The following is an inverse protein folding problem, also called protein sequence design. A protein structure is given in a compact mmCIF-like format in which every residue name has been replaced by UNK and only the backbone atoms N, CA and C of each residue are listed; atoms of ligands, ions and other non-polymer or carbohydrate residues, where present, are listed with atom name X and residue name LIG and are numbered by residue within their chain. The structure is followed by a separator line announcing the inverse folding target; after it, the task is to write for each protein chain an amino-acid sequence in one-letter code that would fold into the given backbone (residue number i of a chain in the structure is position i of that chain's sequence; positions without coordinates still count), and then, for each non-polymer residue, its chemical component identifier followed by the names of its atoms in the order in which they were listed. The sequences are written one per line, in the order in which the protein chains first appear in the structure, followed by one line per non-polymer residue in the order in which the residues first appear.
data_IF_399971036003
#
_entry.id   IF_399971036003
#
_cell.length_a   1.000
_cell.length_b   1.000
_cell.length_c   1.000
_cell.angle_alpha   90.00
_cell.angle_beta   90.00
_cell.angle_gamma   90.00
#
_symmetry.space_group_name_H-M   'P 1'
#
loop_
_entity.id
_entity.type
_entity.pdbx_description
1 polymer ?
#
# COMPACT_ATOMS: atom_id res chain seq x y z
N UNK A 1 6.56 2.14 25.79
CA UNK A 1 6.74 3.47 24.97
C UNK A 1 8.10 3.14 23.66
N UNK A 2 7.96 3.15 22.76
CA UNK A 2 8.57 3.36 21.32
C UNK A 2 8.07 4.39 20.81
N UNK A 3 8.59 5.67 21.10
CA UNK A 3 7.76 7.13 20.26
C UNK A 3 8.84 7.24 19.02
N UNK A 4 8.07 6.18 17.86
CA UNK A 4 9.12 6.32 16.75
C UNK A 4 8.88 7.80 16.14
N UNK A 5 10.01 8.67 16.00
CA UNK A 5 10.12 9.47 15.31
C UNK A 5 9.69 9.36 14.04
N UNK A 6 8.95 9.04 13.17
CA UNK A 6 8.23 9.00 11.95
C UNK A 6 8.47 10.36 11.53
N UNK A 7 8.76 11.07 10.84
CA UNK A 7 9.03 12.55 10.63
C UNK A 7 8.01 12.41 10.15
N UNK A 8 6.80 13.15 9.97
CA UNK A 8 5.49 13.84 9.29
C UNK A 8 5.44 14.32 8.14
N UNK A 9 5.32 13.84 6.68
CA UNK A 9 5.47 14.15 5.30
C UNK A 9 4.91 15.40 5.90
N UNK A 10 3.71 15.96 6.41
CA UNK A 10 2.91 17.40 6.37
C UNK A 10 4.00 18.27 7.62
N UNK A 11 5.10 17.89 8.60
CA UNK A 11 5.48 17.90 9.36
C UNK A 11 7.15 18.69 8.83
N UNK A 12 7.46 17.77 7.77
CA UNK A 12 8.93 18.07 7.06
C UNK A 12 8.12 19.38 6.12
N UNK A 13 7.25 19.41 5.34
CA UNK A 13 6.53 20.48 4.82
C UNK A 13 6.59 21.28 5.30
N UNK A 14 5.98 21.38 6.19
CA UNK A 14 5.58 22.63 7.19
C UNK A 14 7.17 23.77 7.48
N UNK A 15 8.03 22.72 7.41
CA UNK A 15 8.98 23.27 7.99
C UNK A 15 10.41 23.91 6.92
N UNK A 16 9.94 23.17 5.99
CA UNK A 16 10.33 24.39 4.51
C UNK A 16 9.61 25.13 3.62
N UNK A 17 8.33 25.19 3.88
CA UNK A 17 7.17 26.37 3.04
C UNK A 17 7.44 27.34 3.57
N UNK A 18 6.74 28.25 2.61
CA UNK A 18 7.11 29.62 2.55
C UNK A 18 6.88 30.87 4.01
N UNK A 19 6.17 30.14 4.99
CA UNK A 19 5.70 30.61 6.35
C UNK A 19 6.67 29.89 7.65
N UNK A 20 7.71 28.96 7.34
CA UNK A 20 8.51 28.59 8.18
C UNK A 20 9.76 29.59 8.97
N UNK A 21 9.75 29.40 9.87
CA UNK A 21 10.61 30.86 10.66
C UNK A 21 12.23 30.40 10.06
N UNK A 22 12.29 29.20 9.71
CA UNK A 22 13.95 29.23 9.64
C UNK A 22 14.14 28.73 7.98
N UNK A 23 14.81 30.32 7.59
CA UNK A 23 14.93 31.08 6.25
C UNK A 23 16.17 29.36 5.57
N UNK A 24 16.77 28.71 6.50
CA UNK A 24 17.84 28.50 5.63
C UNK A 24 17.40 26.65 5.03
N UNK A 25 16.07 25.80 5.58
CA UNK A 25 15.84 24.76 5.18
C UNK A 25 14.05 25.26 4.15
N UNK A 26 14.15 26.64 3.67
CA UNK A 26 12.83 26.94 3.06
C UNK A 26 13.19 26.55 1.56
N UNK A 27 12.28 26.59 0.84
CA UNK A 27 12.22 26.15 -0.72
C UNK A 27 12.65 27.24 -1.15
N UNK A 28 13.46 27.43 -2.51
CA UNK A 28 14.04 29.11 -2.80
C UNK A 28 12.85 30.01 -3.12
N UNK A 29 13.13 30.79 -2.89
CA UNK A 29 12.17 32.32 -2.83
C UNK A 29 12.06 32.44 -4.76
N UNK A 30 12.09 31.78 -5.68
CA UNK A 30 12.03 31.71 -6.96
C UNK A 30 11.02 31.28 -7.46
N UNK A 31 10.39 31.37 -9.01
CA UNK A 31 9.12 30.51 -9.56
C UNK A 31 9.66 28.69 -9.02
N UNK A 32 10.56 28.34 -9.20
CA UNK A 32 11.21 26.97 -9.49
C UNK A 32 10.61 26.44 -8.41
N UNK A 33 11.33 27.00 -6.95
CA UNK A 33 11.15 26.57 -5.45
C UNK A 33 9.61 26.80 -5.35
N UNK A 34 8.74 28.16 -5.93
CA UNK A 34 7.66 27.74 -5.36
C UNK A 34 6.46 26.23 -6.37
N UNK A 35 6.67 26.47 -7.51
CA UNK A 35 6.31 24.99 -7.97
C UNK A 35 6.76 23.63 -7.14
N UNK A 36 8.53 23.78 -6.77
CA UNK A 36 8.51 22.62 -5.68
C UNK A 36 7.33 22.47 -4.43
N UNK A 37 7.82 23.18 -3.30
CA UNK A 37 6.84 23.55 -2.29
C UNK A 37 5.31 23.29 -2.90
N UNK A 38 4.41 23.23 -3.75
CA UNK A 38 3.36 23.16 -4.13
C UNK A 38 3.33 21.43 -4.44
N UNK A 39 3.90 21.24 -5.74
CA UNK A 39 4.31 20.08 -5.93
C UNK A 39 4.54 18.86 -4.45
N UNK A 40 5.23 19.28 -3.85
CA UNK A 40 5.55 18.32 -1.90
C UNK A 40 4.27 18.51 -1.25
N UNK A 41 3.78 19.53 -1.43
CA UNK A 41 2.15 19.38 -0.64
C UNK A 41 1.22 18.78 -1.52
N UNK A 42 0.93 18.55 -2.83
CA UNK A 42 -0.14 17.97 -3.51
C UNK A 42 0.87 16.30 -3.40
N UNK A 43 2.02 15.95 -3.29
CA UNK A 43 2.32 14.80 -3.83
C UNK A 43 1.86 14.08 -1.97
N UNK A 44 1.87 14.98 -0.51
CA UNK A 44 1.37 14.58 0.79
C UNK A 44 -0.25 14.26 0.44
N UNK A 45 -0.67 15.39 -0.08
CA UNK A 45 -2.54 15.03 -0.44
C UNK A 45 -3.02 13.69 -1.02
N UNK A 46 -2.21 13.97 -2.21
CA UNK A 46 -1.97 12.42 -3.04
C UNK A 46 -1.26 10.61 -2.64
N UNK A 47 -1.36 11.31 -0.96
CA UNK A 47 -0.59 9.93 -0.54
C UNK A 47 -1.82 8.64 -0.06
N UNK A 48 -1.28 7.84 -0.83
CA UNK A 48 -2.60 6.70 -0.27
C UNK A 48 -2.34 5.89 1.05
N UNK A 49 -2.85 5.31 1.92
CA UNK A 49 -3.28 4.66 3.38
C UNK A 49 -2.89 3.27 2.35
N UNK A 50 -2.30 2.14 3.11
CA UNK A 50 -1.76 0.74 2.96
C UNK A 50 -2.47 -0.01 4.20
N UNK A 51 -3.45 -0.93 4.40
CA UNK A 51 -3.46 -1.66 5.62
C UNK A 51 -3.79 -3.03 5.20
N UNK A 52 -2.42 -3.60 5.97
CA UNK A 52 -2.28 -5.07 5.58
C UNK A 52 -2.64 -6.30 6.67
N UNK A 53 -3.57 -7.16 6.69
CA UNK A 53 -3.63 -8.47 7.73
C UNK A 53 -3.10 -9.90 7.45
N UNK A 54 -2.56 -10.28 7.93
CA UNK A 54 -2.43 -11.92 7.35
C UNK A 54 -3.36 -12.57 7.66
N UNK A 55 -3.87 -13.47 6.64
CA UNK A 55 -4.83 -14.98 6.96
C UNK A 55 -3.95 -16.02 7.24
N UNK A 56 -4.94 -16.85 8.10
CA UNK A 56 -4.48 -17.88 8.69
C UNK A 56 -5.32 -19.01 8.51
N UNK A 57 -4.47 -20.27 8.00
CA UNK A 57 -5.49 -21.93 8.45
C UNK A 57 -4.80 -22.81 9.27
N UNK A 58 -5.36 -23.98 9.89
CA UNK A 58 -4.78 -24.21 11.06
C UNK A 58 -4.32 -25.75 10.48
N UNK A 59 -3.30 -26.54 10.30
CA UNK A 59 -3.03 -27.23 10.36
C UNK A 59 -2.44 -28.31 11.55
N UNK A 60 -3.19 -29.43 11.43
CA UNK A 60 -2.83 -30.70 12.40
C UNK A 60 -1.14 -30.94 12.63
N UNK A 61 -0.49 -30.81 13.38
CA UNK A 61 1.18 -31.07 13.62
C UNK A 61 1.09 -32.10 14.93
N UNK A 62 1.89 -33.28 13.98
CA UNK A 62 2.10 -34.40 15.44
C UNK A 62 3.52 -34.02 15.76
N UNK A 63 3.43 -34.32 17.68
CA UNK A 63 4.21 -33.66 18.50
C UNK A 63 4.84 -35.42 18.85
N UNK A 64 4.73 -36.02 18.19
CA UNK A 64 5.30 -37.66 19.06
C UNK A 64 4.04 -38.18 19.96
N UNK A 65 3.98 -39.25 20.08
CA UNK A 65 3.30 -40.43 20.95
C UNK A 65 2.12 -40.31 21.01
N UNK A 66 1.19 -40.10 19.72
CA UNK A 66 -0.32 -40.12 19.38
C UNK A 66 -0.83 -38.61 19.69
N UNK A 67 0.16 -37.36 20.34
CA UNK A 67 -0.28 -35.88 20.61
C UNK A 67 -0.25 -35.18 19.24
N UNK A 68 -1.87 -34.53 18.94
CA UNK A 68 -1.34 -33.95 17.81
C UNK A 68 -2.05 -31.68 18.10
N UNK A 69 -1.16 -30.97 17.55
CA UNK A 69 -1.62 -29.74 18.03
C UNK A 69 -2.03 -28.85 16.56
N UNK A 70 -3.05 -28.34 17.22
CA UNK A 70 -3.35 -27.35 15.76
C UNK A 70 -2.92 -25.51 15.68
N UNK A 71 -1.76 -26.00 14.82
CA UNK A 71 -0.63 -24.95 14.11
C UNK A 71 -1.22 -23.90 13.46
N UNK A 72 -1.23 -22.46 13.64
CA UNK A 72 -1.71 -21.65 12.88
C UNK A 72 -0.44 -21.45 11.82
N UNK A 73 -0.91 -21.09 10.98
CA UNK A 73 0.19 -21.05 9.39
C UNK A 73 -0.57 -20.02 8.48
N UNK A 74 0.47 -19.25 7.97
CA UNK A 74 0.39 -18.37 7.41
C UNK A 74 -0.27 -18.70 5.59
N UNK A 75 -1.53 -18.01 5.12
CA UNK A 75 -1.71 -18.27 3.99
C UNK A 75 -1.79 -17.63 2.77
N UNK A 76 -1.61 -16.07 3.49
CA UNK A 76 -1.79 -14.91 2.85
C UNK A 76 -2.15 -13.82 3.73
N UNK A 77 -2.49 -12.86 2.87
CA UNK A 77 -3.18 -11.68 3.49
C UNK A 77 -4.46 -10.94 3.07
N UNK A 78 -5.20 -9.82 3.63
CA UNK A 78 -6.07 -9.16 2.68
C UNK A 78 -5.46 -7.93 3.39
N UNK A 79 -5.42 -7.03 2.27
CA UNK A 79 -4.71 -6.03 1.65
C UNK A 79 -6.02 -4.71 1.24
N UNK A 80 -5.79 -3.38 2.15
CA UNK A 80 -6.68 -2.28 1.76
C UNK A 80 -5.62 -1.14 1.18
N UNK A 81 -6.04 -0.63 -0.09
CA UNK A 81 -5.49 0.34 -0.36
C UNK A 81 -6.27 1.73 -0.45
N UNK A 82 -6.17 2.55 0.10
CA UNK A 82 -7.24 3.38 0.32
C UNK A 82 -6.19 4.73 -0.49
N UNK A 83 -7.34 5.22 -1.91
CA UNK A 83 -6.74 6.00 -2.74
C UNK A 83 -7.62 7.42 -2.69
N UNK A 84 -6.59 8.63 -2.57
CA UNK A 84 -7.96 9.85 -2.59
C UNK A 84 -8.85 9.90 -3.49
N UNK A 85 -9.29 10.57 -3.05
CA UNK A 85 -10.74 10.67 -4.63
C UNK A 85 -10.64 11.33 -5.95
N UNK A 86 -9.46 12.23 -5.68
CA UNK A 86 -8.68 12.45 -6.68
C UNK A 86 -8.25 12.18 -7.67
N UNK A 87 -8.24 10.73 -8.05
CA UNK A 87 -7.53 9.65 -8.68
C UNK A 87 -8.96 9.01 -9.71
N UNK A 88 -10.23 9.34 -9.54
CA UNK A 88 -10.88 8.93 -10.05
C UNK A 88 -10.73 9.34 -11.87
N UNK A 89 -11.26 8.74 -12.52
CA UNK A 89 -10.95 8.74 -13.75
C UNK A 89 -9.72 8.55 -14.23
N UNK A 90 -8.78 8.12 -13.25
CA UNK A 90 -6.99 7.60 -13.87
C UNK A 90 -6.62 6.00 -13.61
N UNK A 91 -6.00 5.79 -14.46
CA UNK A 91 -5.19 4.55 -13.92
C UNK A 91 -3.99 4.28 -13.24
N UNK A 92 -4.38 3.53 -11.88
CA UNK A 92 -3.51 4.07 -11.23
C UNK A 92 -2.27 2.73 -11.34
N UNK A 93 -0.97 2.67 -11.12
CA UNK A 93 -0.37 1.45 -11.34
C UNK A 93 -0.06 1.16 -9.98
N UNK A 94 0.32 -0.20 -10.07
CA UNK A 94 0.52 -0.79 -9.35
C UNK A 94 2.10 -2.14 -9.24
N UNK A 95 3.08 -1.99 -8.21
CA UNK A 95 4.10 -3.53 -8.14
C UNK A 95 3.57 -3.95 -7.08
N UNK A 96 3.48 -5.12 -6.50
CA UNK A 96 3.58 -5.54 -5.31
C UNK A 96 4.45 -7.14 -5.10
N UNK A 97 4.99 -6.89 -4.13
CA UNK A 97 5.60 -8.28 -3.92
C UNK A 97 6.03 -8.68 -2.31
N UNK A 98 5.84 -10.17 -2.14
CA UNK A 98 6.15 -10.40 -0.62
C UNK A 98 7.52 -10.41 -0.62
N UNK A 99 8.13 -10.48 0.24
CA UNK A 99 9.42 -10.11 0.97
C UNK A 99 10.15 -11.36 2.61
N UNK A 100 10.84 -11.75 3.20
CA UNK A 100 11.13 -12.28 4.33
C UNK A 100 12.36 -11.15 5.12
N UNK A 101 12.64 -11.84 5.81
CA UNK A 101 13.76 -11.30 6.60
C UNK A 101 14.67 -12.72 7.16
N UNK A 102 15.75 -13.14 6.25
CA UNK A 102 16.05 -14.21 6.79
C UNK A 102 16.72 -14.21 7.99
N UNK A 103 16.71 -15.30 8.78
CA UNK A 103 17.50 -15.45 9.98
C UNK A 103 16.61 -14.07 10.98
N UNK A 104 16.02 -12.94 10.70
CA UNK A 104 15.76 -11.74 11.55
C UNK A 104 16.75 -11.03 11.15
N UNK A 105 17.64 -10.89 10.72
CA UNK A 105 19.37 -9.70 10.74
C UNK A 105 19.54 -9.69 9.65
N UNK A 106 19.54 -10.39 8.38
CA UNK A 106 19.73 -10.19 7.51
C UNK A 106 19.04 -9.46 6.80
N UNK A 107 19.80 -8.41 5.30
CA UNK A 107 19.02 -7.88 4.53
C UNK A 107 17.58 -8.27 4.11
N UNK A 108 16.17 -7.71 3.76
CA UNK A 108 15.14 -8.45 3.10
C UNK A 108 15.66 -8.87 2.07
N UNK A 109 14.86 -9.67 1.37
CA UNK A 109 14.38 -10.61 0.58
C UNK A 109 13.50 -10.80 -0.11
N UNK A 110 13.37 -10.42 -1.78
CA UNK A 110 12.17 -10.94 -2.05
C UNK A 110 11.58 -11.91 -2.22
N UNK A 111 10.67 -12.78 -2.34
CA UNK A 111 9.91 -14.09 -2.27
C UNK A 111 9.38 -14.29 -3.63
N UNK A 112 10.21 -15.38 -4.47
CA UNK A 112 9.49 -15.30 -6.07
C UNK A 112 8.07 -16.12 -6.04
N UNK A 113 6.79 -15.82 -5.12
CA UNK A 113 5.83 -16.13 -5.19
C UNK A 113 5.18 -14.72 -6.36
N UNK A 114 4.25 -15.64 -7.15
CA UNK A 114 3.05 -14.68 -7.86
C UNK A 114 2.15 -13.94 -7.18
N UNK A 115 2.16 -12.82 -6.58
CA UNK A 115 1.06 -12.25 -5.97
C UNK A 115 0.58 -11.53 -6.69
N UNK A 116 0.85 -10.78 -8.20
CA UNK A 116 0.53 -10.00 -8.85
C UNK A 116 -0.94 -10.22 -9.27
N UNK A 117 -1.19 -11.81 -9.72
CA UNK A 117 -2.40 -11.86 -9.97
C UNK A 117 -3.65 -11.83 -9.63
N UNK A 118 -3.48 -12.20 -8.51
CA UNK A 118 -4.46 -12.12 -7.38
C UNK A 118 -4.52 -10.97 -6.77
N UNK A 119 -3.86 -10.22 -7.01
CA UNK A 119 -3.91 -8.68 -6.31
C UNK A 119 -5.19 -8.10 -7.53
N UNK A 120 -5.18 -8.69 -8.07
CA UNK A 120 -6.43 -7.18 -9.24
C UNK A 120 -7.73 -8.26 -8.87
N UNK A 121 -7.30 -9.79 -9.46
CA UNK A 121 -8.58 -10.44 -9.65
C UNK A 121 -9.49 -10.59 -8.81
N UNK A 122 -9.56 -10.39 -7.42
CA UNK A 122 -9.86 -10.98 -6.16
C UNK A 122 -10.03 -9.54 -5.69
N UNK A 123 -9.87 -8.28 -6.10
CA UNK A 123 -9.84 -7.16 -5.47
C UNK A 123 -11.46 -6.43 -6.34
N UNK A 124 -11.92 -5.22 -4.91
CA UNK A 124 -13.21 -4.95 -5.03
C UNK A 124 -13.50 -3.40 -4.39
N UNK A 125 -13.63 -2.95 -5.09
CA UNK A 125 -14.10 -1.19 -4.18
C UNK A 125 -15.04 -1.55 -2.92
N UNK A 126 -15.18 -1.12 -1.62
CA UNK A 126 -15.19 -1.01 -0.26
C UNK A 126 -15.48 0.99 -0.18
N UNK A 127 -16.90 0.70 0.95
CA UNK A 127 -16.94 1.90 1.16
C UNK A 127 -15.60 3.07 2.41
N UNK A 128 -15.72 3.90 2.48
CA UNK A 128 -14.62 4.45 3.13
C UNK A 128 -14.45 3.99 4.54
N UNK A 129 -15.76 4.23 4.88
CA UNK A 129 -15.42 3.41 6.71
C UNK A 129 -15.25 2.20 6.80
N UNK A 130 -14.93 0.91 5.51
CA UNK A 130 -14.99 -0.24 6.04
C UNK A 130 -12.97 -0.08 6.03
N UNK A 131 -11.83 0.82 6.10
CA UNK A 131 -11.00 0.55 5.95
C UNK A 131 -10.75 0.17 7.34
N UNK A 132 -9.16 -0.40 7.24
CA UNK A 132 -9.14 -0.83 9.10
C UNK A 132 -9.92 -2.80 9.12
N UNK A 133 -10.75 -2.94 8.52
CA UNK A 133 -11.86 -3.95 8.67
C UNK A 133 -11.66 -4.90 7.61
N UNK A 134 -10.72 -5.81 8.01
CA UNK A 134 -10.28 -7.37 7.05
C UNK A 134 -10.28 -8.38 7.59
N UNK A 135 -10.87 -9.22 7.13
CA UNK A 135 -11.39 -10.78 7.47
C UNK A 135 -10.26 -11.71 7.62
N UNK A 136 -10.36 -12.91 8.29
CA UNK A 136 -9.34 -13.55 8.78
C UNK A 136 -9.36 -14.62 7.38
N UNK A 137 -10.54 -14.41 6.54
CA UNK A 137 -10.51 -15.70 5.97
C UNK A 137 -10.29 -14.93 4.11
N UNK A 138 -9.68 -15.84 3.40
CA UNK A 138 -9.43 -15.06 1.96
C UNK A 138 -10.75 -15.03 0.97
N UNK A 139 -10.38 -13.69 0.61
CA UNK A 139 -11.44 -13.33 -0.33
C UNK A 139 -11.49 -14.02 -1.54
N UNK A 140 -13.20 -14.57 -1.62
CA UNK A 140 -13.45 -14.73 -2.61
C UNK A 140 -13.07 -13.83 -3.95
N UNK A 141 -12.99 -14.35 -5.90
CA UNK A 141 -12.66 -14.08 -6.19
C UNK A 141 -14.12 -12.86 -6.89
N UNK A 142 -13.56 -11.65 -7.56
CA UNK A 142 -14.24 -10.01 -6.94
C UNK A 142 -15.58 -10.62 -8.39
N UNK A 143 -15.33 -11.64 -9.37
CA UNK A 143 -16.12 -11.82 -10.67
C UNK A 143 -17.43 -12.51 -9.99
N UNK A 144 -16.87 -13.25 -9.15
CA UNK A 144 -17.70 -14.38 -8.19
C UNK A 144 -18.87 -13.64 -7.34
N UNK A 145 -18.34 -12.51 -7.02
CA UNK A 145 -18.89 -11.35 -5.74
C UNK A 145 -20.18 -10.89 -6.83
N UNK A 146 -21.01 -10.87 -6.63
CA UNK A 146 -21.95 -9.87 -7.56
C UNK A 146 -22.76 -8.98 -6.64
N UNK A 147 -22.27 -8.82 -5.05
CA UNK A 147 -22.94 -7.92 -4.46
C UNK A 147 -22.08 -6.82 -4.24
N UNK A 148 -21.86 -6.03 -5.54
CA UNK A 148 -20.89 -4.86 -5.84
C UNK A 148 -21.25 -3.81 -5.78
N UNK A 149 -20.73 -3.08 -5.11
CA UNK A 149 -21.13 -1.60 -4.46
C UNK A 149 -20.92 -0.92 -5.90
N UNK A 150 -21.96 -0.03 -6.12
CA UNK A 150 -21.65 0.81 -7.05
C UNK A 150 -20.58 2.06 -6.39
N UNK A 151 -19.30 2.08 -6.86
CA UNK A 151 -18.31 3.10 -6.79
C UNK A 151 -18.30 3.86 -5.79
N UNK A 152 -17.58 4.43 -4.97
CA UNK A 152 -17.79 5.05 -3.32
C UNK A 152 -18.38 6.50 -4.25
N UNK A 153 -19.15 7.49 -2.79
CA UNK A 153 -19.53 8.33 -3.52
C UNK A 153 -18.46 9.65 -4.26
N UNK A 154 -18.58 10.40 -5.16
CA UNK A 154 -17.50 11.18 -5.60
C UNK A 154 -16.71 11.72 -4.87
N UNK A 155 -16.92 12.34 -3.65
CA UNK A 155 -16.18 12.72 -2.77
C UNK A 155 -14.96 12.22 -1.62
N UNK A 156 -15.86 10.28 -1.50
CA UNK A 156 -15.37 9.65 -0.91
C UNK A 156 -14.16 9.20 -1.91
N UNK A 157 -12.93 8.89 -0.82
CA UNK A 157 -11.45 8.36 -1.03
C UNK A 157 -12.52 6.73 -1.59
N UNK A 158 -11.17 6.25 -2.01
CA UNK A 158 -11.57 4.67 -2.78
C UNK A 158 -11.20 3.70 -2.08
N UNK A 159 -11.53 2.68 -1.58
CA UNK A 159 -10.79 1.53 -0.61
C UNK A 159 -10.61 0.44 -2.17
N UNK A 160 -9.49 0.30 -2.25
CA UNK A 160 -9.27 -1.12 -2.98
C UNK A 160 -9.14 -2.17 -2.39
N UNK A 161 -10.02 -3.56 -1.97
CA UNK A 161 -10.12 -4.23 -0.64
C UNK A 161 -9.48 -5.21 -1.87
N UNK A 162 -8.46 -6.14 -1.61
CA UNK A 162 -7.98 -7.45 -2.40
C UNK A 162 -7.63 -8.60 -0.54
N UNK A 163 -7.04 -9.95 -1.48
CA UNK A 163 -6.25 -10.82 -0.81
C UNK A 163 -5.37 -11.46 -1.74
N UNK A 164 -3.83 -11.62 -1.01
CA UNK A 164 -3.11 -12.19 -1.98
C UNK A 164 -2.49 -13.93 -1.24
N UNK A 165 -2.15 -14.56 -2.09
CA UNK A 165 -1.54 -16.20 -1.44
C UNK A 165 -0.12 -15.34 -1.18
N UNK A 166 0.22 -15.76 0.24
CA UNK A 166 1.50 -15.50 0.71
C UNK A 166 2.51 -16.72 0.80
N UNK A 167 3.56 -17.10 0.81
CA UNK A 167 4.20 -17.78 1.48
C UNK A 167 4.34 -17.76 3.39
N UNK A 168 4.45 -18.74 3.31
CA UNK A 168 4.26 -19.11 5.11
C UNK A 168 5.26 -18.39 5.93
N UNK A 169 6.85 -18.36 5.24
CA UNK A 169 7.64 -17.27 5.89
C UNK A 169 7.94 -15.98 5.49
N UNK A 170 7.00 -14.99 4.60
CA UNK A 170 6.79 -14.14 3.79
C UNK A 170 6.46 -13.12 5.47
N UNK A 171 7.62 -12.42 5.08
CA UNK A 171 7.66 -11.07 6.79
C UNK A 171 6.87 -9.70 6.47
N UNK A 172 7.46 -9.37 5.38
CA UNK A 172 6.79 -8.62 4.79
C UNK A 172 5.64 -8.60 3.60
N UNK A 173 4.80 -7.49 3.18
CA UNK A 173 4.43 -6.89 1.88
C UNK A 173 4.84 -5.78 1.62
N UNK A 174 5.67 -5.41 0.58
CA UNK A 174 5.79 -4.35 -0.42
C UNK A 174 5.09 -4.06 -1.14
N UNK A 175 4.68 -2.66 -1.47
CA UNK A 175 3.79 -2.11 -2.62
C UNK A 175 4.13 -0.99 -3.10
N UNK A 176 4.20 -0.66 -4.27
CA UNK A 176 5.03 0.84 -5.02
C UNK A 176 3.56 0.91 -6.02
N UNK A 177 3.01 2.53 -5.65
CA UNK A 177 2.14 2.77 -6.68
C UNK A 177 2.40 4.55 -6.73
N UNK A 178 2.12 4.22 -8.51
CA UNK A 178 2.20 5.46 -9.26
C UNK A 178 0.85 5.66 -9.61
N UNK A 179 0.79 7.23 -9.75
CA UNK A 179 -0.49 8.06 -10.27
C UNK A 179 0.41 8.42 -11.88
N UNK A 180 -1.02 8.77 -12.90
CA UNK A 180 -0.06 9.76 -13.66
C UNK A 180 0.09 10.68 -13.95
N UNK A 181 0.85 11.20 -14.65
CA UNK A 181 1.65 12.23 -15.12
C UNK A 181 0.74 13.26 -14.90
N UNK A 182 -0.61 13.52 -15.49
CA UNK A 182 -1.49 14.58 -15.87
C UNK A 182 -2.04 14.74 -14.19
N UNK A 183 -1.92 13.86 -13.22
CA UNK A 183 -2.26 13.92 -11.89
C UNK A 183 -1.38 14.63 -11.09
N UNK A 184 -0.17 14.14 -10.80
CA UNK A 184 1.42 14.59 -10.77
C UNK A 184 2.28 14.40 -11.30
N UNK A 185 3.57 14.96 -11.64
CA UNK A 185 4.57 14.92 -11.98
C UNK A 185 5.50 14.26 -11.36
N UNK A 186 5.98 12.77 -12.16
CA UNK A 186 6.73 12.39 -11.50
C UNK A 186 8.35 13.12 -11.17
N UNK A 187 8.44 12.81 -9.90
CA UNK A 187 10.01 13.41 -9.50
C UNK A 187 11.40 12.65 -10.17
N UNK A 188 12.62 13.41 -10.12
CA UNK A 188 13.39 13.20 -11.06
C UNK A 188 13.89 11.55 -10.78
N UNK A 189 13.52 10.83 -9.71
CA UNK A 189 13.21 9.86 -9.09
C UNK A 189 12.62 8.63 -9.70
N UNK A 190 11.46 9.35 -9.88
CA UNK A 190 10.18 8.19 -10.58
C UNK A 190 9.75 7.29 -9.38
N UNK A 191 9.98 7.70 -8.12
CA UNK A 191 10.00 6.34 -7.16
C UNK A 191 8.61 6.01 -6.69
N UNK A 192 7.51 6.82 -7.53
CA UNK A 192 6.02 6.33 -6.91
C UNK A 192 5.85 6.48 -5.56
N UNK A 193 5.05 6.47 -4.52
CA UNK A 193 4.91 5.80 -3.48
C UNK A 193 5.14 4.16 -2.61
N UNK A 194 5.83 4.27 -2.32
CA UNK A 194 6.82 3.16 -1.26
C UNK A 194 6.05 2.75 0.01
N UNK A 195 5.82 1.31 0.23
CA UNK A 195 5.16 0.67 1.43
C UNK A 195 6.33 -0.40 1.75
N UNK A 196 6.42 -0.89 2.64
CA UNK A 196 6.79 -1.99 3.64
C UNK A 196 6.38 -2.92 4.14
N UNK A 197 4.94 -3.21 4.81
CA UNK A 197 4.18 -3.36 6.01
C UNK A 197 4.41 -4.70 6.32
N UNK A 198 4.78 -4.84 7.50
CA UNK A 198 4.72 -6.01 8.46
C UNK A 198 3.81 -7.02 8.83
N UNK A 199 3.88 -8.15 8.02
CA UNK A 199 2.58 -9.11 8.07
C UNK A 199 2.57 -9.43 9.46
N UNK A 200 1.24 -9.32 9.87
CA UNK A 200 0.54 -9.98 10.92
C UNK A 200 -0.88 -9.91 11.37
N UNK A 201 -1.28 -10.82 12.13
CA UNK A 201 -2.53 -11.04 12.46
C UNK A 201 -3.61 -10.48 13.18
N UNK A 202 -2.82 -9.02 13.56
CA UNK A 202 -3.73 -7.67 14.09
C UNK A 202 -4.11 -7.18 12.81
N UNK A 203 -3.12 -7.02 11.75
CA UNK A 203 -3.06 -6.27 10.77
C UNK A 203 -2.46 -4.40 11.52
N UNK A 204 -1.58 -3.90 10.03
CA UNK A 204 -1.09 -2.92 10.27
C UNK A 204 -1.16 -1.91 9.14
N UNK A 205 -1.05 -0.77 9.22
CA UNK A 205 -1.29 0.35 8.12
C UNK A 205 -0.24 1.42 8.72
N UNK A 206 0.14 1.55 7.00
CA UNK A 206 1.50 2.38 6.80
C UNK A 206 0.95 3.24 5.93
N UNK A 207 1.29 4.90 6.03
CA UNK A 207 0.81 6.00 5.63
C UNK A 207 1.78 6.68 5.03
N UNK A 208 1.21 7.73 3.98
CA UNK A 208 2.49 8.93 3.16
C UNK A 208 3.09 8.14 1.71
N UNK A 209 3.96 6.80 1.92
CA UNK A 209 4.53 6.18 1.42
C UNK A 209 5.80 6.98 0.57
N UNK A 210 5.95 8.18 1.41
CA UNK A 210 7.16 9.42 0.57
C UNK A 210 8.48 8.97 1.28
N UNK A 211 8.22 8.54 2.11
CA UNK A 211 9.81 7.56 2.79
C UNK A 211 10.60 7.70 2.09
N UNK A 212 11.77 7.73 1.68
CA UNK A 212 13.05 7.54 0.78
C UNK A 212 13.49 5.74 1.81
N UNK A 213 12.92 4.71 1.30
CA UNK A 213 13.46 3.02 1.42
C UNK A 213 14.09 2.85 0.44
N UNK A 214 14.93 2.00 0.56
CA UNK A 214 15.26 0.72 -0.86
C UNK A 214 14.50 -0.44 -0.30
N UNK A 215 13.77 -0.48 -1.67
CA UNK A 215 12.70 -2.04 -1.04
C UNK A 215 13.01 -2.59 -2.76
N UNK A 216 12.64 -4.21 -1.93
CA UNK A 216 12.58 -4.55 -3.12
C UNK A 216 11.90 -4.89 -4.22
N UNK A 217 10.41 -3.82 -4.01
CA UNK A 217 9.84 -3.82 -5.15
C UNK A 217 10.23 -2.97 -6.45
N UNK A 218 11.05 -2.11 -5.76
CA UNK A 218 11.44 -0.93 -6.76
C UNK A 218 12.41 -1.29 -7.88
N UNK A 219 13.02 -2.75 -7.67
CA UNK A 219 13.61 -3.99 -8.74
C UNK A 219 12.77 -3.97 -10.00
N UNK A 220 11.53 -4.02 -9.56
CA UNK A 220 10.51 -4.18 -10.74
C UNK A 220 10.18 -3.29 -11.77
N UNK A 221 10.25 -3.37 -13.10
CA UNK A 221 10.20 -2.17 -13.72
C UNK A 221 8.58 -1.76 -13.75
N UNK A 222 8.74 -0.43 -14.31
CA UNK A 222 7.20 -0.41 -14.98
C UNK A 222 6.85 -0.75 -15.87
N UNK A 223 7.21 -2.00 -17.04
CA UNK A 223 6.94 -2.23 -17.93
C UNK A 223 6.40 -3.69 -17.23
N UNK A 224 5.19 -4.16 -17.35
CA UNK A 224 4.35 -4.89 -17.00
C UNK A 224 3.53 -4.81 -15.33
N UNK A 225 3.83 -3.20 -14.79
CA UNK A 225 3.14 -2.98 -13.44
C UNK A 225 1.39 -3.43 -13.98
N UNK A 226 0.90 -3.63 -12.74
CA UNK A 226 -0.71 -4.01 -12.10
C UNK A 226 -0.92 -2.21 -12.88
N UNK A 227 -2.35 -2.88 -14.13
CA UNK A 227 -3.03 -1.37 -14.03
C UNK A 227 -4.41 -1.24 -13.40
N UNK A 228 -4.68 -0.54 -12.87
CA UNK A 228 -6.18 -0.39 -11.63
C UNK A 228 -6.93 0.59 -12.86
N UNK A 229 -8.28 0.67 -13.39
CA UNK A 229 -8.78 1.32 -13.63
C UNK A 229 -10.35 1.74 -12.60
N UNK A 230 -10.08 2.98 -12.38
CA UNK A 230 -10.68 4.09 -11.72
C UNK A 230 -11.64 4.65 -12.44
N UNK A 231 -13.08 4.78 -12.30
CA UNK A 231 -14.33 4.56 -12.74
C UNK A 231 -14.18 7.01 -12.26
N UNK A 232 -14.44 7.51 -13.17
CA UNK A 232 -14.81 8.82 -12.86
C UNK A 232 -16.12 8.85 -11.77
N UNK A 233 -17.38 8.38 -12.15
CA UNK A 233 -18.37 8.19 -11.32
C UNK A 233 -19.05 7.22 -10.91
N UNK A 234 -20.15 6.90 -10.43
CA UNK A 234 -21.07 5.80 -10.48
C UNK A 234 -21.48 5.74 -11.30
N UNK A 235 -21.88 5.01 -12.33
CA UNK A 235 -22.78 4.72 -13.30
C UNK A 235 -24.04 4.69 -13.36
N UNK A 236 -24.56 5.40 -13.73
CA UNK A 236 -26.43 5.84 -13.96
C UNK A 236 -27.17 4.37 -14.15
#
# INVERSE_FOLDING_TARGET
FRVSLKQDSVGWWLRKCCWSKNLDYRYAETAHGENEEIQALLEIRLSPQVYVKSTVHYEERYLGKGDYYSAAVQNGAGVQVRLPNLVRGQSVHFNIVSSKRPWGVLPVEKIDQPIHDAFLDRGQFRKSEQFGTLTNKPADKASEDFTYPLMPHEDEDLIWETWVPLDKDATYLELQIWYPSNLIHPGEEDRGYLFQIELGTRGDTDSDGLTAVELEVKALSRTGTLTLEVAESRPL
#
